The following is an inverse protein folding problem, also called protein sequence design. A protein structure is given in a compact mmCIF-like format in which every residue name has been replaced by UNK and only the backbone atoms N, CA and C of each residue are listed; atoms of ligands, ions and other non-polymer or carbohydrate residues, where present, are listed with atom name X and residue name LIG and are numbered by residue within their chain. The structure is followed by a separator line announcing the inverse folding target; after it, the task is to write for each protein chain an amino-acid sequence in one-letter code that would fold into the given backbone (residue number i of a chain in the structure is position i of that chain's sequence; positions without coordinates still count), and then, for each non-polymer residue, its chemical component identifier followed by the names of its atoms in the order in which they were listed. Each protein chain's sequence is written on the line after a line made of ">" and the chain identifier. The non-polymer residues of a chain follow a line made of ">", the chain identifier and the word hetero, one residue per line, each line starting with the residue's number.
data_IF_548545919231
#
_entry.id   IF_548545919231
#
_cell.length_a   1.000
_cell.length_b   1.000
_cell.length_c   1.000
_cell.angle_alpha   90.00
_cell.angle_beta   90.00
_cell.angle_gamma   90.00
#
_symmetry.space_group_name_H-M   'P 1'
#
loop_
_entity.id
_entity.type
_entity.pdbx_description
1 polymer ?
#
# COMPACT_ATOMS: atom_id res chain seq x y z
N UNK A 1 4.36 6.20 11.71
CA UNK A 1 3.09 6.50 11.64
C UNK A 1 2.82 7.36 10.71
N UNK A 2 2.26 7.11 9.34
CA UNK A 2 1.47 8.26 8.44
C UNK A 2 0.62 9.08 8.46
N UNK A 3 -0.25 8.44 9.68
CA UNK A 3 -1.62 9.37 10.29
C UNK A 3 -1.19 9.84 11.73
N UNK A 4 -0.14 10.38 11.60
CA UNK A 4 0.19 11.16 12.92
C UNK A 4 0.39 9.74 14.61
N UNK A 5 0.88 10.81 15.72
CA UNK A 5 0.67 9.93 16.95
C UNK A 5 -0.55 9.97 17.21
N UNK A 6 -1.51 9.06 17.43
CA UNK A 6 -3.09 9.04 17.88
C UNK A 6 -3.61 9.08 16.89
N UNK A 7 -3.14 8.23 15.04
CA UNK A 7 -4.52 9.14 14.48
C UNK A 7 -4.80 10.06 13.70
N UNK A 8 -3.84 11.76 14.51
CA UNK A 8 -4.55 12.63 14.28
C UNK A 8 -5.27 13.09 13.05
N UNK A 9 -4.28 12.16 11.58
CA UNK A 9 -4.82 12.67 10.31
C UNK A 9 -5.51 12.04 9.77
N UNK A 10 -6.56 12.08 9.22
CA UNK A 10 -6.97 11.47 8.10
C UNK A 10 -6.71 11.00 6.71
N UNK A 11 -7.20 10.01 6.28
CA UNK A 11 -6.56 9.24 4.77
C UNK A 11 -5.75 11.03 3.66
N UNK A 12 -6.54 11.66 3.59
CA UNK A 12 -6.31 13.13 2.97
C UNK A 12 -5.33 14.46 3.57
N UNK A 13 -5.20 14.01 4.79
CA UNK A 13 -4.24 15.18 5.63
C UNK A 13 -3.08 14.36 5.41
N UNK A 14 -2.77 13.38 5.45
CA UNK A 14 -1.70 12.46 5.67
C UNK A 14 -0.63 13.10 4.88
N UNK A 15 0.85 14.30 5.69
CA UNK A 15 1.43 14.86 4.87
C UNK A 15 2.72 13.91 4.00
N UNK A 16 1.78 13.23 2.86
CA UNK A 16 2.78 12.24 1.87
C UNK A 16 3.97 13.16 1.47
N UNK A 17 4.09 14.33 0.51
CA UNK A 17 5.33 14.75 0.30
C UNK A 17 5.90 14.99 0.83
N UNK A 18 6.17 15.55 2.21
CA UNK A 18 7.05 15.23 3.45
C UNK A 18 7.59 14.64 4.22
N UNK A 19 7.00 13.08 4.23
CA UNK A 19 6.98 12.03 4.51
C UNK A 19 8.01 11.45 3.37
N UNK A 20 7.64 11.28 1.76
CA UNK A 20 8.43 10.98 0.67
C UNK A 20 9.80 11.59 0.39
N UNK A 21 9.82 12.95 0.81
CA UNK A 21 10.85 13.94 0.46
C UNK A 21 11.61 13.39 1.80
N UNK A 22 11.14 13.09 2.84
CA UNK A 22 11.84 13.17 4.51
C UNK A 22 12.99 11.62 3.74
N UNK A 23 12.67 11.08 3.22
CA UNK A 23 13.00 9.56 3.13
C UNK A 23 14.20 9.79 2.18
N UNK A 24 13.23 10.57 0.77
CA UNK A 24 14.25 10.63 0.23
C UNK A 24 16.08 11.41 0.80
N UNK A 25 15.29 12.65 1.54
CA UNK A 25 16.99 13.38 2.36
C UNK A 25 17.51 12.81 3.12
N UNK A 26 17.09 11.92 3.73
CA UNK A 26 18.33 10.29 4.75
C UNK A 26 18.63 9.15 3.94
N UNK A 27 18.66 9.85 2.55
CA UNK A 27 18.88 8.65 1.50
C UNK A 27 18.57 7.20 1.21
N UNK A 28 17.06 6.72 2.02
CA UNK A 28 16.37 5.68 1.94
C UNK A 28 16.30 5.69 0.03
N UNK A 29 16.71 4.03 0.07
CA UNK A 29 16.59 3.71 -1.20
C UNK A 29 15.31 2.53 -1.55
N UNK A 30 14.53 2.08 -0.13
CA UNK A 30 13.46 1.47 -0.11
C UNK A 30 12.73 1.93 0.74
N UNK A 31 11.46 1.91 0.75
CA UNK A 31 9.97 1.62 1.63
C UNK A 31 9.78 0.63 1.76
N UNK A 32 9.34 -0.16 2.62
CA UNK A 32 7.99 -0.98 3.11
C UNK A 32 6.57 -0.23 3.44
N UNK A 33 5.55 -0.43 2.66
CA UNK A 33 4.39 0.16 3.49
C UNK A 33 3.61 -0.88 4.27
N UNK A 34 2.73 -0.59 5.35
CA UNK A 34 1.73 -1.48 5.53
C UNK A 34 0.82 -0.54 5.79
N UNK A 35 -0.86 -1.29 5.21
CA UNK A 35 -1.42 -0.76 5.31
C UNK A 35 -2.83 -2.02 5.58
N UNK A 36 -4.27 -1.23 6.18
CA UNK A 36 -5.51 -2.12 6.17
C UNK A 36 -5.66 -1.27 4.83
N UNK A 37 -6.65 -3.06 4.51
CA UNK A 37 -7.67 -3.18 3.52
C UNK A 37 -8.84 -3.64 3.51
N UNK A 38 -9.77 -3.29 3.01
CA UNK A 38 -10.86 -4.25 2.54
C UNK A 38 -10.71 -4.93 1.72
N UNK A 39 -11.13 -6.24 1.35
CA UNK A 39 -11.25 -7.29 0.55
C UNK A 39 -12.62 -6.99 -0.73
N UNK A 40 -12.22 -6.99 -2.10
CA UNK A 40 -13.45 -7.31 -2.82
C UNK A 40 -13.48 -8.88 -3.36
N UNK A 41 -12.59 -9.76 -3.14
CA UNK A 41 -12.98 -11.05 -3.42
C UNK A 41 -12.75 -11.93 -2.47
N UNK A 42 -13.91 -13.06 -2.67
CA UNK A 42 -13.81 -14.02 -1.34
C UNK A 42 -12.99 -14.79 -1.24
N UNK A 43 -12.10 -15.09 -1.72
CA UNK A 43 -10.73 -15.66 -1.36
C UNK A 43 -9.91 -15.06 -0.75
N UNK A 44 -9.53 -13.70 -0.77
CA UNK A 44 -9.03 -12.18 -0.19
C UNK A 44 -9.67 -12.40 1.50
N UNK A 45 -9.09 -13.50 2.59
CA UNK A 45 -9.93 -13.06 3.48
C UNK A 45 -9.16 -12.25 4.77
N UNK A 46 -10.06 -11.83 5.67
CA UNK A 46 -10.03 -11.25 6.72
C UNK A 46 -8.59 -11.78 7.27
N UNK A 47 -7.72 -11.41 7.57
CA UNK A 47 -6.51 -11.69 8.29
C UNK A 47 -4.92 -12.40 6.95
N UNK A 48 -5.47 -12.39 5.87
CA UNK A 48 -4.49 -12.59 4.51
C UNK A 48 -3.82 -11.46 4.85
N UNK A 49 -2.43 -12.10 4.09
CA UNK A 49 -1.42 -10.59 3.33
C UNK A 49 -1.57 -10.50 2.02
N UNK A 50 -1.56 -9.28 1.47
CA UNK A 50 -1.96 -9.15 -0.10
C UNK A 50 -0.33 -8.17 -0.24
N UNK A 51 0.14 -8.82 -1.35
CA UNK A 51 1.76 -7.79 -1.80
C UNK A 51 1.00 -7.09 -3.05
N UNK A 52 0.52 -5.91 -2.58
CA UNK A 52 0.35 -4.94 -4.27
C UNK A 52 1.20 -5.00 -5.18
N UNK A 53 0.38 -5.02 -6.25
CA UNK A 53 1.37 -4.98 -7.39
C UNK A 53 0.84 -3.87 -8.68
N UNK A 54 -0.34 -3.86 -8.54
CA UNK A 54 -1.24 -2.17 -9.42
C UNK A 54 -2.10 -1.50 -8.66
N UNK A 55 -2.75 -0.37 -8.58
CA UNK A 55 -3.58 0.25 -8.36
C UNK A 55 -4.40 1.02 -8.85
N UNK A 56 -5.41 1.52 -8.82
CA UNK A 56 -6.58 1.97 -9.55
C UNK A 56 -6.31 3.72 -8.94
N UNK A 57 -6.19 4.53 -9.20
CA UNK A 57 -6.42 6.00 -8.35
C UNK A 57 -7.94 6.54 -8.56
N UNK A 58 -8.90 6.75 -7.24
CA UNK A 58 -9.84 7.46 -6.82
C UNK A 58 -9.52 8.47 -6.01
N UNK A 59 -9.06 9.05 -5.87
CA UNK A 59 -8.29 10.41 -5.51
C UNK A 59 -8.30 11.24 -5.89
N UNK A 60 -9.17 12.56 -5.26
CA UNK A 60 -9.61 13.83 -5.97
C UNK A 60 -8.14 14.99 -5.04
N UNK A 61 -8.18 15.16 -3.68
CA UNK A 61 -7.75 16.23 -3.42
C UNK A 61 -6.13 16.30 -3.20
N UNK A 62 -5.47 15.01 -3.61
CA UNK A 62 -3.94 15.10 -3.07
C UNK A 62 -3.27 15.27 -4.37
N UNK A 63 -1.80 16.11 -3.61
CA UNK A 63 -0.71 16.32 -4.57
C UNK A 63 0.04 15.05 -4.78
N UNK A 64 0.27 14.30 -6.39
CA UNK A 64 0.50 13.80 -6.32
C UNK A 64 2.24 13.70 -7.02
N UNK A 65 2.76 15.27 -7.13
CA UNK A 65 3.83 15.33 -7.60
C UNK A 65 4.72 16.04 -6.56
N UNK A 66 6.34 15.93 -5.93
CA UNK A 66 6.92 16.65 -5.51
C UNK A 66 7.61 17.49 -6.59
N UNK A 67 7.91 17.04 -7.48
CA UNK A 67 9.09 17.73 -8.80
C UNK A 67 8.02 18.70 -9.44
N UNK A 68 6.74 18.74 -9.88
CA UNK A 68 6.05 19.80 -10.41
C UNK A 68 5.93 18.94 -12.07
N UNK A 69 7.05 19.20 -12.73
CA UNK A 69 6.55 19.06 -13.99
C UNK A 69 7.13 17.78 -14.56
N UNK A 70 7.70 16.52 -14.28
CA UNK A 70 8.55 15.86 -14.31
C UNK A 70 7.05 14.36 -14.40
N UNK A 71 7.41 13.51 -15.85
CA UNK A 71 6.21 12.91 -16.15
C UNK A 71 7.09 11.05 -16.23
N UNK A 72 7.07 10.65 -15.26
CA UNK A 72 7.59 9.34 -14.89
C UNK A 72 6.46 7.92 -15.04
N UNK A 73 7.12 6.94 -15.68
CA UNK A 73 6.24 5.89 -15.80
C UNK A 73 5.91 5.15 -14.45
N UNK A 74 4.72 4.59 -14.51
CA UNK A 74 4.13 3.94 -13.42
C UNK A 74 3.50 3.00 -14.06
N UNK A 75 3.89 2.25 -14.92
CA UNK A 75 3.19 0.86 -15.53
C UNK A 75 3.36 -0.34 -14.56
N UNK A 76 4.67 -0.12 -13.72
CA UNK A 76 4.73 -0.99 -12.87
C UNK A 76 5.44 -0.51 -11.59
N UNK A 77 4.22 0.21 -10.88
CA UNK A 77 4.07 1.43 -9.76
C UNK A 77 4.97 0.70 -8.25
N UNK A 78 5.45 -0.35 -8.41
CA UNK A 78 5.69 -1.44 -7.14
C UNK A 78 7.61 -2.55 -7.57
N UNK A 79 8.01 -2.19 -6.97
CA UNK A 79 9.45 -3.11 -6.91
C UNK A 79 9.22 -4.61 -6.96
N UNK A 80 9.06 -4.84 -8.11
CA UNK A 80 9.55 -6.22 -7.97
C UNK A 80 9.92 -7.52 -7.04
N UNK A 81 11.34 -6.49 -7.08
CA UNK A 81 12.45 -6.85 -6.15
C UNK A 81 12.35 -6.93 -4.88
N UNK A 82 11.67 -6.02 -4.07
CA UNK A 82 11.37 -5.49 -2.49
C UNK A 82 10.09 -6.29 -2.61
N UNK A 83 9.20 -7.01 -3.22
CA UNK A 83 7.69 -7.55 -3.06
C UNK A 83 8.15 -8.93 -3.32
N UNK A 84 8.74 -9.46 -3.82
CA UNK A 84 9.83 -11.09 -3.87
C UNK A 84 10.39 -11.28 -2.54
N UNK A 85 10.85 -10.24 -1.90
CA UNK A 85 11.69 -10.76 -1.05
C UNK A 85 10.61 -11.04 0.12
N UNK A 86 9.46 -10.31 0.16
CA UNK A 86 8.44 -9.66 1.29
C UNK A 86 7.81 -11.40 0.95
N UNK A 87 7.54 -11.65 -0.02
CA UNK A 87 6.60 -12.94 -0.66
C UNK A 87 7.44 -14.10 0.12
N UNK A 88 8.59 -14.54 -0.08
CA UNK A 88 9.64 -15.39 -0.09
C UNK A 88 9.58 -15.99 1.90
N UNK A 89 9.78 -14.35 2.13
CA UNK A 89 9.82 -14.54 3.61
C UNK A 89 8.49 -14.61 4.24
N UNK A 90 7.24 -14.07 4.03
CA UNK A 90 6.13 -14.47 4.22
C UNK A 90 5.45 -16.08 3.85
N UNK A 91 6.27 -16.41 3.12
CA UNK A 91 5.73 -17.98 2.92
C UNK A 91 6.71 -18.48 4.16
N UNK A 92 8.34 -18.69 4.08
CA UNK A 92 8.39 -19.27 5.32
C UNK A 92 8.38 -19.01 6.73
N UNK A 93 7.60 -18.26 7.04
CA UNK A 93 6.84 -17.66 8.19
C UNK A 93 4.88 -18.40 8.08
N UNK A 94 5.22 -19.64 7.05
CA UNK A 94 3.87 -19.74 7.56
C UNK A 94 2.72 -18.85 7.29
N UNK A 95 2.44 -17.78 7.01
CA UNK A 95 0.83 -16.49 6.65
C UNK A 95 0.37 -17.37 5.40
N UNK A 96 -0.76 -16.67 5.71
CA UNK A 96 -1.81 -16.71 4.27
C UNK A 96 -1.32 -15.46 3.71
N UNK A 97 -1.36 -15.70 2.29
CA UNK A 97 -0.89 -14.35 1.78
C UNK A 97 -0.78 -14.40 -0.12
N UNK A 98 -1.74 -13.60 -0.61
CA UNK A 98 -1.56 -13.35 -1.73
C UNK A 98 -0.58 -12.37 -2.38
N UNK A 99 0.29 -13.01 -3.33
CA UNK A 99 1.44 -12.42 -4.31
C UNK A 99 1.02 -11.46 -5.02
N UNK A 100 0.30 -11.42 -5.91
CA UNK A 100 -0.50 -9.50 -6.20
C UNK A 100 -1.79 -9.62 -5.81
N UNK A 101 -1.98 -8.32 -6.27
CA UNK A 101 -3.21 -7.67 -5.48
C UNK A 101 -3.56 -6.12 -6.49
N UNK A 102 -4.95 -6.25 -7.43
CA UNK A 102 -4.65 -4.53 -7.41
C UNK A 102 -5.68 -3.50 -6.88
N UNK A 103 -5.43 -2.93 -6.32
CA UNK A 103 -6.00 -1.66 -4.74
C UNK A 103 -6.71 -0.69 -5.61
N UNK A 104 -7.97 -0.56 -5.13
CA UNK A 104 -8.19 0.50 -6.01
C UNK A 104 -8.48 1.19 -4.29
N UNK A 105 -7.71 2.70 -4.45
CA UNK A 105 -7.33 3.76 -3.35
C UNK A 105 -8.49 4.68 -3.51
N UNK A 106 -9.50 4.83 -2.35
CA UNK A 106 -10.32 6.09 -2.29
C UNK A 106 -10.24 6.67 -1.63
N UNK A 107 -10.52 8.16 -1.73
CA UNK A 107 -10.13 9.65 -0.62
C UNK A 107 -9.97 9.11 0.44
N UNK A 108 -11.61 8.70 1.22
CA UNK A 108 -11.62 8.57 2.53
C UNK A 108 -12.20 9.74 3.04
N UNK A 109 -12.21 9.93 4.59
CA UNK A 109 -12.40 8.41 5.41
C UNK A 109 -13.45 7.76 5.75
N UNK A 110 -14.44 7.99 5.18
CA UNK A 110 -15.45 7.43 4.78
C UNK A 110 -15.25 5.92 4.03
N UNK A 111 -16.21 4.47 4.24
CA UNK A 111 -15.68 3.59 3.42
C UNK A 111 -16.77 3.55 2.74
N UNK A 112 -16.43 2.58 1.50
CA UNK A 112 -17.49 2.41 -0.25
C UNK A 112 -18.66 2.66 0.15
N UNK A 113 -19.70 2.92 -0.51
CA UNK A 113 -21.24 2.47 -0.40
C UNK A 113 -21.21 1.32 -1.70
N UNK A 114 -21.87 0.59 -1.13
CA UNK A 114 -22.62 -0.91 -1.72
C UNK A 114 -22.35 -0.60 -3.56
N UNK A 115 -23.01 0.30 -3.96
CA UNK A 115 -22.55 0.65 -5.34
C UNK A 115 -21.16 0.85 -6.05
N UNK A 116 -20.42 1.48 -5.35
CA UNK A 116 -18.81 1.89 -5.20
C UNK A 116 -18.15 0.83 -5.09
N UNK A 117 -18.56 -0.46 -4.26
CA UNK A 117 -17.94 -1.92 -3.80
C UNK A 117 -17.61 -2.73 -5.18
N UNK A 118 -19.29 -2.64 -5.44
CA UNK A 118 -19.61 -3.27 -6.70
C UNK A 118 -18.83 -2.91 -8.03
N UNK A 119 -19.02 -1.77 -8.24
CA UNK A 119 -18.02 -0.93 -8.95
C UNK A 119 -16.78 -1.12 -9.30
N UNK A 120 -16.21 -1.40 -7.82
CA UNK A 120 -14.45 -1.56 -8.07
C UNK A 120 -14.43 -3.43 -8.43
N UNK A 121 -15.23 -4.45 -7.99
CA UNK A 121 -15.64 -5.42 -8.37
C UNK A 121 -15.23 -5.81 -9.63
N UNK A 122 -16.44 -5.08 -10.37
CA UNK A 122 -16.43 -5.14 -11.98
C UNK A 122 -15.03 -4.52 -12.80
N UNK A 123 -14.20 -3.68 -11.63
CA UNK A 123 -13.56 -3.32 -12.34
C UNK A 123 -12.15 -4.39 -12.43
N UNK A 124 -12.38 -5.68 -11.96
CA UNK A 124 -11.83 -6.86 -11.16
C UNK A 124 -10.55 -6.33 -9.93
N UNK A 125 -10.92 -5.13 -9.72
CA UNK A 125 -9.90 -4.91 -8.04
C UNK A 125 -9.96 -6.07 -7.11
N UNK A 126 -8.84 -6.33 -6.40
CA UNK A 126 -9.17 -6.88 -5.05
C UNK A 126 -9.40 -6.54 -3.53
N UNK A 127 -8.76 -5.50 -4.11
CA UNK A 127 -8.74 -4.79 -2.14
C UNK A 127 -9.23 -3.18 -2.66
N UNK A 128 -9.17 -2.58 -1.27
CA UNK A 128 -9.67 -1.30 -1.08
C UNK A 128 -9.26 -0.77 -0.28
N UNK A 129 -8.37 0.68 -0.30
CA UNK A 129 -7.23 1.10 0.80
C UNK A 129 -7.78 2.77 0.34
N UNK A 130 -7.32 3.26 1.14
CA UNK A 130 -7.17 5.14 1.72
C UNK A 130 -5.82 5.66 1.16
N UNK A 131 -4.44 4.96 1.03
CA UNK A 131 -3.84 5.66 1.53
C UNK A 131 -2.38 5.37 0.79
N UNK A 132 -2.57 4.03 0.07
CA UNK A 132 -1.43 3.83 -1.39
C UNK A 132 -1.43 5.03 -2.31
N UNK A 133 -2.09 5.30 -2.64
CA UNK A 133 -2.07 6.69 -3.27
C UNK A 133 -2.05 8.30 -2.65
N UNK A 134 -1.24 9.28 -2.56
CA UNK A 134 -0.22 9.45 -3.77
C UNK A 134 1.20 8.98 -2.86
N UNK A 135 1.32 7.94 -2.09
CA UNK A 135 2.75 7.00 -1.47
C UNK A 135 3.34 7.13 -2.51
N UNK A 136 3.16 6.04 -3.09
CA UNK A 136 3.39 5.12 -4.18
C UNK A 136 3.99 6.06 -4.92
N UNK A 137 2.77 6.74 -5.96
CA UNK A 137 3.75 7.87 -6.65
C UNK A 137 4.84 8.30 -6.24
N UNK A 138 4.39 9.39 -5.62
CA UNK A 138 5.80 9.84 -4.54
C UNK A 138 7.20 9.30 -4.50
N UNK A 139 6.82 8.10 -3.82
CA UNK A 139 8.30 6.78 -3.73
C UNK A 139 8.78 6.81 -5.14
N UNK A 140 8.40 6.73 -5.82
CA UNK A 140 8.45 6.41 -7.43
C UNK A 140 9.16 8.11 -8.11
N UNK A 141 8.90 8.76 -8.25
CA UNK A 141 9.59 9.88 -8.45
C UNK A 141 10.68 10.59 -7.25
N UNK A 142 10.75 10.15 -6.08
CA UNK A 142 11.58 9.91 -5.62
C UNK A 142 13.05 9.11 -5.80
N UNK A 143 12.60 8.30 -6.49
CA UNK A 143 13.41 6.88 -6.88
C UNK A 143 13.49 6.22 -5.93
N UNK A 144 12.52 6.24 -5.00
CA UNK A 144 12.57 4.88 -3.86
C UNK A 144 12.22 3.71 -4.30
N UNK A 145 12.21 2.49 -4.07
CA UNK A 145 12.06 1.19 -4.58
C UNK A 145 10.47 1.09 -3.36
N UNK A 146 9.68 0.99 -3.41
CA UNK A 146 8.44 0.85 -2.51
C UNK A 146 7.61 -0.39 -2.58
N UNK A 147 7.05 -1.23 -1.50
CA UNK A 147 6.07 -2.07 -1.31
C UNK A 147 5.48 -1.93 -0.67
N UNK A 148 4.26 -2.59 -0.56
CA UNK A 148 3.62 -2.42 0.17
C UNK A 148 2.88 -3.87 0.66
N UNK A 149 2.84 -4.12 2.01
CA UNK A 149 1.74 -5.22 2.70
C UNK A 149 0.79 -4.59 3.05
N UNK A 150 -0.18 -5.30 2.22
CA UNK A 150 -2.27 -5.13 2.62
C UNK A 150 -1.85 -6.12 3.44
N UNK A 151 -2.96 -5.60 4.47
CA UNK A 151 -3.63 -6.64 5.40
C UNK A 151 -5.00 -6.13 5.45
N UNK A 152 -5.41 -7.34 4.88
CA UNK A 152 -7.10 -8.06 4.80
C UNK A 152 -7.66 -7.68 6.40
N UNK A 153 -8.50 -6.98 6.35
CA UNK A 153 -9.05 -6.65 7.69
C UNK A 153 -10.67 -7.09 7.26
N UNK A 154 -11.57 -7.23 6.35
CA UNK A 154 -12.65 -7.25 6.41
C UNK A 154 -12.92 -7.30 4.74
N UNK A 155 -14.44 -7.63 4.56
CA UNK A 155 -15.40 -7.91 3.31
C UNK A 155 -15.52 -6.75 2.25
N UNK A 156 -15.08 -5.39 2.76
CA UNK A 156 -15.70 -3.98 2.48
C UNK A 156 -17.09 -4.18 2.38
N UNK A 157 -17.94 -3.73 2.10
CA UNK A 157 -19.16 -3.35 2.14
C UNK A 157 -20.27 -4.58 1.13
N UNK A 158 -19.66 -5.34 -0.01
CA UNK A 158 -20.17 -5.91 -0.64
C UNK A 158 -20.66 -7.42 -0.26
N UNK A 159 -20.13 -7.35 0.93
CA UNK A 159 -20.80 -9.25 1.33
C UNK A 159 -21.73 -8.93 2.15
N UNK A 160 -22.57 -9.61 1.99
CA UNK A 160 -24.22 -9.65 2.97
C UNK A 160 -23.75 -10.14 4.59
N UNK A 161 -24.34 -9.57 5.30
CA UNK A 161 -24.17 -10.12 6.73
C UNK A 161 -22.83 -9.65 7.62
N UNK A 162 -21.68 -8.94 6.49
CA UNK A 162 -20.60 -8.29 6.50
C UNK A 162 -20.44 -6.82 6.70
N UNK A 163 -20.90 -6.16 8.22
CA UNK A 163 -21.13 -4.61 8.25
C UNK A 163 -19.56 -4.21 8.59
N UNK A 164 -18.55 -3.37 7.75
CA UNK A 164 -17.98 -3.01 8.49
C UNK A 164 -18.17 -1.91 9.28
N UNK A 165 -16.89 -2.04 10.46
CA UNK A 165 -16.96 -1.29 11.12
C UNK A 165 -15.48 -0.99 11.87
N UNK A 166 -15.31 0.52 12.33
CA UNK A 166 -14.05 0.35 12.67
C UNK A 166 -13.66 -0.26 13.79
N UNK A 167 -14.55 -0.61 14.97
CA UNK A 167 -14.33 -1.78 15.95
C UNK A 167 -13.60 -2.89 15.37
N UNK A 168 -14.50 -3.57 14.52
CA UNK A 168 -13.99 -5.18 13.48
C UNK A 168 -12.74 -4.20 12.88
N UNK A 169 -12.69 -3.77 12.58
CA UNK A 169 -10.89 -3.59 11.75
C UNK A 169 -10.26 -3.20 12.79
N UNK A 170 -10.25 -2.78 13.40
CA UNK A 170 -9.26 -2.66 15.02
C UNK A 170 -9.10 -4.24 15.22
N UNK A 171 -9.58 -4.51 15.51
CA UNK A 171 -9.99 -5.94 15.97
C UNK A 171 -8.72 -7.15 15.11
N UNK A 172 -9.32 -7.12 13.98
CA UNK A 172 -8.47 -7.57 12.72
C UNK A 172 -7.02 -7.30 12.97
N UNK A 173 -6.71 -5.93 12.88
CA UNK A 173 -5.95 -5.07 12.37
C UNK A 173 -4.34 -5.75 13.85
N UNK A 174 -5.31 -6.14 14.94
CA UNK A 174 -4.66 -6.02 16.42
C UNK A 174 -3.64 -7.85 16.12
N UNK A 175 -3.94 -8.18 15.49
CA UNK A 175 -3.09 -9.78 15.61
C UNK A 175 -2.18 -9.40 13.70
N UNK A 176 -2.89 -9.20 13.04
CA UNK A 176 -2.26 -9.18 11.63
C UNK A 176 -1.15 -7.67 11.91
N UNK A 177 -1.18 -6.52 13.02
CA UNK A 177 0.17 -6.30 13.69
C UNK A 177 1.53 -6.76 14.06
N UNK A 178 0.96 -7.97 14.87
CA UNK A 178 1.86 -8.88 15.23
C UNK A 178 2.48 -9.64 14.12
N UNK A 179 2.01 -10.35 13.63
CA UNK A 179 2.07 -11.11 12.65
C UNK A 179 3.38 -10.07 11.54
N UNK A 180 2.82 -8.78 10.94
CA UNK A 180 3.59 -7.85 10.22
C UNK A 180 4.97 -7.73 10.91
N UNK A 181 4.60 -7.25 12.03
CA UNK A 181 6.39 -7.10 13.05
C UNK A 181 7.17 -8.21 13.16
N UNK A 182 6.44 -9.35 13.05
CA UNK A 182 7.72 -10.27 12.95
C UNK A 182 8.66 -10.34 11.70
N UNK A 183 7.10 -10.47 10.59
CA UNK A 183 7.74 -10.31 9.02
C UNK A 183 9.21 -9.24 9.18
N UNK A 184 8.41 -7.92 9.18
CA UNK A 184 9.81 -6.53 9.31
C UNK A 184 10.76 -7.12 9.69
N UNK A 185 10.68 -7.30 11.28
CA UNK A 185 11.73 -7.63 12.02
C UNK A 185 12.55 -8.65 11.70
N UNK A 186 12.16 -9.63 10.89
CA UNK A 186 13.19 -10.59 9.93
C UNK A 186 14.05 -9.98 9.06
N UNK A 187 12.92 -9.85 8.40
CA UNK A 187 13.43 -9.41 6.52
C UNK A 187 14.33 -8.04 6.02
N UNK A 188 13.96 -7.34 7.28
CA UNK A 188 14.76 -5.73 7.30
C UNK A 188 16.41 -5.83 7.14
N UNK A 189 17.38 -6.85 8.23
CA UNK A 189 18.54 -7.15 8.04
C UNK A 189 18.99 -7.71 7.60
N UNK A 190 18.37 -8.64 6.00
CA UNK A 190 18.38 -9.32 5.29
C UNK A 190 18.55 -8.56 3.99
N UNK A 191 17.88 -7.41 3.89
CA UNK A 191 17.79 -6.69 2.83
C UNK A 191 19.02 -5.89 2.27
N UNK A 192 19.73 -6.45 1.22
CA UNK A 192 20.70 -5.33 0.94
C UNK A 192 20.39 -4.04 -0.06
N UNK A 193 21.08 -3.39 0.84
CA UNK A 193 20.94 -1.46 0.56
C UNK A 193 22.25 -1.20 -0.30
N UNK A 194 23.03 -2.25 -1.16
CA UNK A 194 24.24 -1.71 -1.55
C UNK A 194 23.52 -1.86 -3.20
N UNK A 195 22.75 -2.95 -3.41
CA UNK A 195 22.45 -2.99 -4.98
C UNK A 195 21.24 -1.94 -5.15
N UNK A 196 21.48 -1.33 -6.70
CA UNK A 196 20.39 -0.23 -7.32
C UNK A 196 19.43 -0.98 -8.25
N UNK A 197 18.41 -1.06 -7.92
CA UNK A 197 17.32 -1.27 -8.31
C UNK A 197 16.46 -0.72 -9.54
N UNK A 198 16.36 -1.05 -10.44
CA UNK A 198 15.55 0.04 -11.71
C UNK A 198 14.10 0.64 -10.84
N UNK A 199 13.59 1.01 -10.14
CA UNK A 199 13.02 1.74 -9.15
C UNK A 199 13.79 3.49 -9.17
N UNK A 200 15.41 2.82 -8.65
CA UNK A 200 15.59 3.93 -8.30
C UNK A 200 16.59 4.80 -9.53
N UNK A 201 16.15 4.85 -10.55
CA UNK A 201 16.61 4.99 -11.96
C UNK A 201 14.85 5.65 -12.57
N UNK A 202 14.27 6.22 -11.86
CA UNK A 202 13.06 6.60 -12.79
C UNK A 202 12.96 7.62 -13.44
N UNK A 203 14.19 8.69 -12.88
CA UNK A 203 13.84 10.22 -13.28
C UNK A 203 14.99 10.08 -14.77
N UNK A 204 15.26 9.69 -14.51
CA UNK A 204 16.54 9.28 -15.98
C UNK A 204 15.71 9.58 -17.28
N UNK A 205 14.72 9.52 -17.60
CA UNK A 205 13.98 9.43 -18.82
C UNK A 205 12.55 9.78 -18.79
N UNK A 206 12.27 11.04 -17.78
CA UNK A 206 11.16 11.67 -17.16
C UNK A 206 11.08 12.95 -17.92
N UNK A 207 11.82 13.51 -18.47
CA UNK A 207 11.59 14.47 -19.19
C UNK A 207 11.40 16.05 -18.33
N UNK A 208 11.97 16.80 -17.82
CA UNK A 208 12.01 18.27 -17.17
C UNK A 208 11.35 18.89 -18.39
#
# INVERSE_FOLDING_TARGET
>A
PRHGHNHTFNPTEVPYKANMWAFKKLGCKRVISVSAVGSLKEEYKPGDFVFTDQFIDRTTKRDQTIYGSVHIGVAEPFSKQLRNILIDKTKELGYDYHESGTCVVIEGPRFSTKAESKMYRLWDADIVNMTLVPEVVLARECEISYANIALVTDYDVWKEDNEVSHAKVMATMKDNLMRVKKLLMTIIPEIDDTTVWGSNDTLKDAGM
#
